data_IF_786597204045
#
_entry.id   IF_786597204045
#
_cell.length_a   1.000
_cell.length_b   1.000
_cell.length_c   1.000
_cell.angle_alpha   90.00
_cell.angle_beta   90.00
_cell.angle_gamma   90.00
#
_symmetry.space_group_name_H-M   'P 1'
#
loop_
_entity.id
_entity.type
_entity.pdbx_description
1 polymer ?
#
# COMPACT_ATOMS: atom_id res chain seq x y z
N UNK A 1 27.42 61.64 -55.94
CA UNK A 1 27.10 62.33 -54.43
C UNK A 1 26.03 61.17 -54.34
N UNK A 2 26.17 60.14 -53.22
CA UNK A 2 25.06 59.38 -53.07
C UNK A 2 24.48 59.65 -51.56
N UNK A 3 23.63 60.28 -51.66
CA UNK A 3 22.89 60.42 -50.54
C UNK A 3 22.30 58.90 -49.46
N UNK A 4 23.39 58.92 -48.68
CA UNK A 4 22.90 57.56 -47.74
C UNK A 4 21.44 58.31 -46.56
N UNK A 5 20.38 58.07 -46.89
CA UNK A 5 18.82 57.99 -45.72
C UNK A 5 19.22 57.27 -44.72
N UNK A 6 19.99 57.15 -43.54
CA UNK A 6 19.77 57.37 -42.40
C UNK A 6 18.22 56.98 -42.13
N UNK A 7 17.62 55.87 -41.99
CA UNK A 7 16.26 55.30 -41.53
C UNK A 7 16.62 55.58 -39.58
N UNK A 8 16.81 56.78 -38.63
CA UNK A 8 16.54 56.92 -37.35
C UNK A 8 14.85 56.28 -37.25
N UNK A 9 14.68 55.07 -37.21
CA UNK A 9 13.47 54.69 -36.12
C UNK A 9 13.53 55.47 -34.49
N UNK A 10 13.09 56.34 -34.21
CA UNK A 10 12.95 56.40 -32.96
C UNK A 10 11.71 55.15 -32.22
N UNK A 11 12.32 54.14 -31.48
CA UNK A 11 11.51 53.46 -30.97
C UNK A 11 10.95 54.19 -29.96
N UNK A 12 9.82 54.18 -29.86
CA UNK A 12 8.63 55.03 -28.71
C UNK A 12 8.98 54.39 -27.14
N UNK A 13 9.05 55.57 -26.36
CA UNK A 13 9.75 55.25 -24.96
C UNK A 13 8.28 54.41 -24.45
N UNK A 14 7.21 54.39 -24.72
CA UNK A 14 6.16 53.88 -24.75
C UNK A 14 6.22 52.36 -24.78
N UNK A 15 6.62 51.81 -26.27
CA UNK A 15 6.89 50.78 -26.44
C UNK A 15 7.63 49.87 -25.68
N UNK A 16 8.71 50.90 -25.37
CA UNK A 16 9.93 50.09 -24.63
C UNK A 16 9.16 49.76 -23.27
N UNK A 17 8.57 50.73 -22.44
CA UNK A 17 8.02 50.30 -21.08
C UNK A 17 7.21 48.98 -21.14
N UNK A 18 6.44 49.06 -22.38
CA UNK A 18 4.87 48.18 -22.50
C UNK A 18 5.46 46.43 -22.12
N UNK A 19 6.88 46.71 -23.35
CA UNK A 19 7.28 45.48 -23.84
C UNK A 19 8.14 45.05 -22.41
N UNK A 20 8.58 45.84 -21.48
CA UNK A 20 9.39 45.65 -20.38
C UNK A 20 8.37 44.79 -19.58
N UNK A 21 7.35 45.62 -19.22
CA UNK A 21 6.32 45.20 -18.28
C UNK A 21 5.79 43.94 -18.46
N UNK A 22 5.22 43.87 -20.56
CA UNK A 22 5.35 42.14 -20.37
C UNK A 22 6.23 41.53 -20.19
N UNK A 23 7.58 41.66 -20.22
CA UNK A 23 8.47 41.08 -20.19
C UNK A 23 8.98 40.27 -18.69
N UNK A 24 8.80 41.55 -17.88
CA UNK A 24 8.57 41.13 -16.27
C UNK A 24 7.37 40.51 -15.53
N UNK A 25 6.46 40.47 -16.35
CA UNK A 25 5.14 39.52 -16.15
C UNK A 25 5.07 37.96 -16.38
N UNK A 26 5.99 38.07 -18.06
CA UNK A 26 6.19 36.66 -18.37
C UNK A 26 7.07 35.84 -17.58
N UNK A 27 7.88 36.71 -17.22
CA UNK A 27 9.01 36.29 -16.22
C UNK A 27 8.39 35.68 -15.21
N UNK A 28 7.89 36.76 -14.45
CA UNK A 28 7.06 36.55 -12.75
C UNK A 28 6.23 35.00 -12.71
N UNK A 29 5.15 35.07 -13.88
CA UNK A 29 4.46 34.60 -13.85
C UNK A 29 4.42 33.03 -14.74
N UNK A 30 5.62 32.75 -15.58
CA UNK A 30 5.69 31.47 -15.77
C UNK A 30 6.17 30.64 -14.70
N UNK A 31 7.39 30.72 -13.59
CA UNK A 31 7.72 30.17 -12.80
C UNK A 31 6.79 30.03 -11.71
N UNK A 32 5.82 30.44 -11.39
CA UNK A 32 4.55 30.76 -10.74
C UNK A 32 3.66 29.38 -10.89
N UNK A 33 3.82 30.10 -12.36
CA UNK A 33 2.51 29.06 -12.73
C UNK A 33 3.47 27.11 -12.89
N UNK A 34 4.55 27.42 -13.31
CA UNK A 34 5.41 26.17 -13.08
C UNK A 34 5.72 25.24 -11.83
N UNK A 35 5.38 26.44 -10.91
CA UNK A 35 5.44 25.35 -8.92
C UNK A 35 4.06 25.76 -8.42
N UNK A 36 3.15 26.04 -9.31
CA UNK A 36 1.31 25.86 -8.53
C UNK A 36 0.83 24.32 -9.54
N UNK A 37 0.80 24.70 -10.46
CA UNK A 37 0.99 23.35 -11.53
C UNK A 37 0.44 21.61 -11.04
N UNK A 38 1.65 21.38 -10.48
CA UNK A 38 1.65 20.51 -10.17
C UNK A 38 0.55 20.09 -8.97
N UNK A 39 0.29 21.01 -7.73
CA UNK A 39 -0.09 20.88 -6.85
C UNK A 39 -1.74 21.54 -7.10
N UNK A 40 -1.79 22.23 -7.99
CA UNK A 40 -3.54 22.20 -8.42
C UNK A 40 -3.72 21.01 -9.24
N UNK A 41 -2.81 20.08 -9.75
CA UNK A 41 -3.68 18.89 -10.30
C UNK A 41 -3.21 17.86 -9.52
N UNK A 42 -2.64 17.58 -8.52
CA UNK A 42 -3.34 17.14 -7.45
C UNK A 42 -4.78 17.22 -6.84
N UNK A 43 -4.68 18.56 -6.87
CA UNK A 43 -6.04 18.65 -6.23
C UNK A 43 -7.45 18.41 -7.19
N UNK A 44 -7.35 18.64 -8.04
CA UNK A 44 -7.92 18.07 -9.55
C UNK A 44 -7.67 16.61 -10.19
N UNK A 45 -6.80 15.87 -9.35
CA UNK A 45 -6.77 14.54 -9.68
C UNK A 45 -8.18 14.15 -8.80
N UNK A 46 -8.69 13.40 -9.68
CA UNK A 46 -10.09 12.45 -9.19
C UNK A 46 -9.66 11.76 -8.23
N UNK A 47 -9.86 11.47 -6.79
CA UNK A 47 -9.99 10.28 -5.97
C UNK A 47 -10.09 9.26 -6.39
N UNK A 48 -8.92 8.31 -6.44
CA UNK A 48 -9.41 6.68 -6.99
C UNK A 48 -10.74 6.43 -6.57
N UNK A 49 -11.43 5.91 -6.83
CA UNK A 49 -12.64 5.36 -6.31
C UNK A 49 -12.65 4.07 -6.02
N UNK A 50 -12.96 3.78 -5.09
CA UNK A 50 -12.56 2.07 -4.27
C UNK A 50 -13.92 1.55 -3.59
N UNK A 51 -14.40 0.79 -4.51
CA UNK A 51 -15.65 -0.02 -3.92
C UNK A 51 -15.24 -1.23 -3.08
N UNK A 52 -16.42 -1.41 -1.26
CA UNK A 52 -15.11 -2.67 -1.07
C UNK A 52 -16.14 -4.04 -1.73
N UNK A 53 -14.99 -4.48 -1.73
CA UNK A 53 -15.23 -6.05 -2.20
C UNK A 53 -15.46 -6.51 -0.81
N UNK A 54 -14.85 -6.50 0.38
CA UNK A 54 -15.08 -7.76 1.53
C UNK A 54 -14.38 -6.39 2.80
N UNK A 55 -14.96 -6.83 3.25
CA UNK A 55 -14.72 -6.44 4.84
C UNK A 55 -15.33 -7.23 6.81
N UNK A 56 -14.04 -7.10 7.01
CA UNK A 56 -14.08 -8.24 8.81
C UNK A 56 -14.07 -6.77 9.38
N UNK A 57 -14.87 -6.89 10.36
CA UNK A 57 -14.11 -6.16 12.05
C UNK A 57 -14.11 -7.06 13.09
N UNK A 58 -14.67 -8.35 12.98
CA UNK A 58 -14.60 -9.46 13.98
C UNK A 58 -15.57 -8.98 14.82
N UNK A 59 -16.73 -8.10 14.97
CA UNK A 59 -17.41 -7.50 16.16
C UNK A 59 -18.65 -8.85 16.31
N UNK A 60 -18.70 -9.37 14.68
CA UNK A 60 -19.55 -10.99 15.40
C UNK A 60 -19.44 -11.85 16.78
N UNK A 61 -17.69 -11.34 17.29
CA UNK A 61 -17.77 -12.35 18.33
C UNK A 61 -16.80 -13.73 17.99
N UNK A 62 -17.25 -14.61 16.45
CA UNK A 62 -16.72 -15.44 15.84
C UNK A 62 -15.78 -15.02 14.66
N UNK A 63 -15.07 -16.01 14.16
CA UNK A 63 -14.52 -16.35 12.63
C UNK A 63 -15.91 -16.65 11.99
N UNK A 64 -16.36 -15.65 11.14
CA UNK A 64 -16.91 -16.15 9.63
C UNK A 64 -16.39 -17.39 9.29
N UNK A 65 -17.54 -17.63 8.46
CA UNK A 65 -17.52 -19.32 8.09
C UNK A 65 -16.27 -19.55 7.06
N UNK A 66 -16.71 -18.44 6.38
CA UNK A 66 -16.11 -18.28 5.03
C UNK A 66 -14.79 -18.14 4.86
N UNK A 67 -14.26 -17.64 6.07
CA UNK A 67 -12.51 -17.88 6.42
C UNK A 67 -11.91 -19.41 6.81
N UNK A 68 -11.17 -19.79 5.84
CA UNK A 68 -10.26 -20.92 5.79
C UNK A 68 -9.28 -20.95 6.64
N UNK A 69 -9.03 -21.98 7.97
CA UNK A 69 -8.16 -21.60 8.70
C UNK A 69 -7.21 -22.39 8.69
N UNK A 70 -5.95 -22.30 9.05
CA UNK A 70 -4.66 -23.47 9.52
C UNK A 70 -4.50 -22.98 11.24
N UNK A 71 -4.10 -24.08 11.45
CA UNK A 71 -3.48 -24.10 13.01
C UNK A 71 -4.84 -23.37 14.37
N UNK A 72 -5.86 -23.83 13.80
CA UNK A 72 -7.02 -23.16 14.15
C UNK A 72 -6.96 -22.91 15.66
N UNK A 73 -6.04 -23.56 16.22
CA UNK A 73 -6.21 -23.97 17.93
C UNK A 73 -5.02 -22.76 18.54
N UNK A 74 -4.23 -21.95 17.47
CA UNK A 74 -3.67 -20.42 17.89
C UNK A 74 -4.47 -19.55 17.06
N UNK A 75 -5.40 -19.18 16.60
CA UNK A 75 -6.54 -18.24 16.38
C UNK A 75 -8.07 -18.17 17.23
N UNK A 76 -7.92 -16.89 17.39
CA UNK A 76 -8.90 -16.65 18.45
C UNK A 76 -9.37 -15.58 18.40
N UNK A 77 -10.73 -15.06 18.56
CA UNK A 77 -11.70 -13.79 18.61
C UNK A 77 -11.11 -13.39 19.93
N UNK A 78 -10.64 -12.05 20.36
CA UNK A 78 -10.35 -11.93 21.40
C UNK A 78 -10.42 -10.12 21.84
N UNK A 79 -10.88 -10.12 22.96
CA UNK A 79 -11.51 -8.93 23.16
C UNK A 79 -10.90 -8.09 24.03
N UNK A 80 -9.55 -8.01 24.49
CA UNK A 80 -8.71 -7.95 24.98
C UNK A 80 -7.59 -7.16 24.68
N UNK A 81 -7.05 -7.03 23.16
CA UNK A 81 -6.51 -6.20 22.35
C UNK A 81 -6.98 -5.92 21.22
N UNK A 82 -7.67 -4.47 20.69
CA UNK A 82 -8.68 -4.30 19.43
C UNK A 82 -8.19 -2.87 19.37
N UNK A 83 -8.52 -2.71 17.57
CA UNK A 83 -8.38 -1.82 17.89
C UNK A 83 -9.50 -0.69 17.33
N UNK A 84 -10.99 -1.02 17.18
CA UNK A 84 -11.96 -0.67 17.68
C UNK A 84 -12.86 -1.27 17.56
N UNK A 85 -14.11 -1.19 18.66
CA UNK A 85 -15.51 -1.95 18.75
C UNK A 85 -14.87 -3.00 19.96
N UNK A 86 -15.48 -4.25 20.34
CA UNK A 86 -14.85 -5.00 21.11
C UNK A 86 -13.79 -6.30 20.56
N UNK A 87 -13.78 -6.29 19.75
CA UNK A 87 -13.27 -7.67 19.41
C UNK A 87 -11.81 -7.57 18.49
N UNK A 88 -10.96 -8.43 18.14
CA UNK A 88 -10.61 -8.26 17.32
C UNK A 88 -9.50 -10.12 16.99
N UNK A 89 -9.09 -10.47 15.50
CA UNK A 89 -8.60 -11.52 15.31
C UNK A 89 -7.26 -11.75 15.73
N UNK A 90 -6.69 -12.54 17.30
CA UNK A 90 -5.48 -12.86 17.20
C UNK A 90 -5.39 -14.29 16.69
N UNK A 91 -3.53 -14.39 16.58
CA UNK A 91 -3.39 -15.43 16.00
C UNK A 91 -1.67 -15.26 16.44
N UNK A 92 -1.49 -16.74 16.58
CA UNK A 92 0.04 -16.99 17.47
C UNK A 92 0.44 -18.08 16.27
N UNK A 93 2.09 -17.65 16.06
CA UNK A 93 2.56 -18.63 15.78
C UNK A 93 3.71 -19.45 16.38
N UNK A 94 4.22 -20.64 16.31
CA UNK A 94 5.28 -21.21 17.13
C UNK A 94 6.52 -21.14 17.28
N UNK A 95 7.00 -21.20 18.06
CA UNK A 95 8.07 -20.36 18.66
C UNK A 95 9.10 -21.63 18.16
N UNK A 96 9.19 -22.26 18.25
CA UNK A 96 9.72 -23.59 17.69
C UNK A 96 9.95 -24.22 16.41
N UNK A 97 8.54 -24.51 15.42
CA UNK A 97 8.18 -25.00 14.64
C UNK A 97 7.84 -24.31 13.12
N UNK A 98 8.17 -24.60 11.85
CA UNK A 98 7.38 -24.00 10.69
C UNK A 98 6.05 -23.90 10.92
N UNK A 99 5.39 -23.50 11.91
CA UNK A 99 3.92 -23.97 12.49
C UNK A 99 3.63 -22.00 11.88
N UNK A 100 3.01 -21.43 11.18
CA UNK A 100 2.37 -20.31 11.02
C UNK A 100 0.81 -20.06 11.70
N UNK A 101 0.17 -19.61 12.11
CA UNK A 101 -1.62 -19.54 11.99
C UNK A 101 -2.28 -18.73 11.31
N UNK A 102 -3.24 -18.59 10.72
CA UNK A 102 -4.02 -17.56 9.95
C UNK A 102 -4.70 -17.93 8.98
N UNK A 103 -5.63 -17.12 8.95
CA UNK A 103 -7.39 -17.12 8.07
C UNK A 103 -7.03 -17.09 6.35
N UNK A 104 -7.76 -17.50 5.61
CA UNK A 104 -7.71 -17.19 3.96
C UNK A 104 -9.05 -17.10 3.33
N UNK A 105 -9.38 -16.25 3.05
CA UNK A 105 -10.70 -16.24 1.96
C UNK A 105 -10.03 -15.72 0.85
N UNK A 106 -11.37 -15.97 -0.09
CA UNK A 106 -11.59 -15.81 -1.62
C UNK A 106 -12.33 -14.92 -2.13
N UNK A 107 -11.76 -13.98 -2.85
CA UNK A 107 -12.86 -12.83 -3.12
C UNK A 107 -12.68 -12.67 -4.79
N UNK A 108 -13.79 -12.16 -5.26
CA UNK A 108 -13.92 -11.76 -6.46
C UNK A 108 -13.13 -10.69 -6.90
N UNK A 109 -11.82 -10.38 -7.50
CA UNK A 109 -11.36 -9.32 -7.30
C UNK A 109 -10.55 -9.27 -8.51
N UNK A 110 -10.29 -8.36 -8.98
CA UNK A 110 -8.89 -7.50 -10.54
C UNK A 110 -8.05 -6.77 -9.76
N UNK A 111 -7.21 -6.62 -10.68
CA UNK A 111 -5.91 -5.34 -10.75
C UNK A 111 -6.78 -4.39 -11.08
N UNK A 112 -6.44 -2.97 -10.58
CA UNK A 112 -5.89 -3.08 -9.31
C UNK A 112 -6.54 -3.25 -8.11
N UNK A 113 -6.36 -4.05 -6.92
CA UNK A 113 -7.02 -4.05 -5.76
C UNK A 113 -6.40 -3.12 -4.73
N UNK A 114 -6.95 -2.98 -3.43
CA UNK A 114 -6.34 -2.74 -2.79
C UNK A 114 -6.95 -3.18 -1.06
N UNK A 115 -5.67 -3.89 -0.05
CA UNK A 115 -6.34 -4.15 1.02
C UNK A 115 -5.58 -3.09 2.49
N UNK A 116 -6.87 -3.59 3.07
CA UNK A 116 -6.28 -2.46 3.87
C UNK A 116 -6.54 -3.22 5.75
N UNK A 117 -5.95 -2.74 6.81
CA UNK A 117 -5.88 -3.63 7.58
C UNK A 117 -5.55 -2.97 8.91
N UNK A 118 -5.64 -3.05 10.17
CA UNK A 118 -5.06 -2.88 11.45
C UNK A 118 -4.10 -3.91 11.58
N UNK A 119 -3.20 -3.96 12.45
CA UNK A 119 -2.39 -5.15 12.61
C UNK A 119 -1.40 -4.12 14.25
N UNK A 120 -1.60 -5.53 15.07
CA UNK A 120 -0.78 -5.32 16.44
C UNK A 120 -0.11 -5.88 16.29
N UNK A 121 1.20 -6.18 17.10
CA UNK A 121 2.62 -7.58 17.09
C UNK A 121 2.39 -7.22 18.43
N UNK A 122 2.45 -8.70 18.84
CA UNK A 122 3.05 -8.80 20.41
C UNK A 122 4.44 -8.41 20.67
N UNK A 123 4.54 -8.33 21.72
CA UNK A 123 6.60 -8.12 22.33
C UNK A 123 7.34 -9.29 22.11
N UNK A 124 6.80 -10.53 22.28
CA UNK A 124 7.91 -11.79 22.06
C UNK A 124 8.78 -11.80 20.69
N UNK A 125 9.75 -12.26 21.45
CA UNK A 125 10.87 -12.19 20.21
C UNK A 125 11.09 -12.90 19.03
N UNK A 126 11.35 -12.88 17.95
CA UNK A 126 11.97 -12.84 16.99
C UNK A 126 12.69 -14.31 16.64
N UNK A 127 12.43 -15.63 16.26
CA UNK A 127 13.00 -16.42 16.67
C UNK A 127 13.59 -17.76 15.50
N UNK A 128 13.39 -17.16 14.14
CA UNK A 128 13.61 -17.70 13.14
C UNK A 128 14.02 -16.71 11.96
N UNK A 129 15.56 -16.88 11.40
CA UNK A 129 15.98 -16.40 10.81
C UNK A 129 15.61 -16.43 9.28
N UNK A 130 14.88 -17.01 8.28
CA UNK A 130 14.08 -17.28 7.44
C UNK A 130 12.71 -16.91 7.08
N UNK A 131 11.74 -17.22 8.45
CA UNK A 131 10.42 -16.89 8.08
C UNK A 131 9.69 -16.52 9.14
N UNK A 132 10.67 -15.43 9.90
CA UNK A 132 10.34 -14.54 10.99
C UNK A 132 9.36 -13.67 10.40
N UNK A 133 7.89 -13.65 10.44
CA UNK A 133 6.88 -12.57 10.52
C UNK A 133 5.75 -12.33 11.35
N UNK A 134 5.81 -10.91 11.61
CA UNK A 134 4.05 -10.45 11.94
C UNK A 134 3.05 -9.78 11.69
N UNK A 135 1.92 -10.36 11.66
CA UNK A 135 1.17 -9.54 10.78
C UNK A 135 1.58 -9.58 9.44
N UNK A 136 0.95 -11.03 8.81
CA UNK A 136 1.62 -11.07 7.76
C UNK A 136 0.46 -11.19 6.93
N UNK A 137 0.99 -10.23 5.35
CA UNK A 137 -0.18 -10.60 4.09
C UNK A 137 0.18 -11.54 3.24
N UNK A 138 -0.14 -12.56 2.73
CA UNK A 138 -0.10 -13.54 1.76
C UNK A 138 -0.89 -13.44 0.76
N UNK A 139 -0.71 -13.26 -0.85
CA UNK A 139 -1.65 -13.91 -1.89
C UNK A 139 -1.09 -15.62 -1.75
N UNK A 140 -2.74 -16.51 -1.84
CA UNK A 140 -2.39 -17.50 -2.24
C UNK A 140 -3.08 -17.94 -3.64
N UNK A 141 -2.69 -18.97 -4.34
CA UNK A 141 -3.80 -19.89 -5.35
C UNK A 141 -4.44 -20.57 -4.59
N UNK A 142 -6.04 -20.21 -5.31
CA UNK A 142 -7.33 -21.11 -4.70
C UNK A 142 -6.83 -22.27 -5.72
N UNK A 143 -6.95 -23.25 -4.57
CA UNK A 143 -6.80 -25.12 -4.86
C UNK A 143 -5.52 -25.33 -5.70
N UNK A 144 -4.55 -24.37 -5.63
CA UNK A 144 -3.03 -24.36 -6.00
C UNK A 144 -2.23 -23.82 -4.71
N UNK A 145 -1.93 -25.01 -4.13
CA UNK A 145 -1.00 -25.06 -2.84
C UNK A 145 0.59 -23.82 -3.19
N UNK A 146 0.68 -23.18 -3.54
CA UNK A 146 1.27 -21.63 -4.05
C UNK A 146 0.88 -20.70 -3.49
N UNK A 147 2.20 -20.08 -2.68
CA UNK A 147 1.59 -18.67 -1.89
C UNK A 147 2.67 -17.77 -2.60
N UNK A 148 2.25 -16.55 -1.91
CA UNK A 148 3.04 -15.55 -2.18
C UNK A 148 3.08 -14.04 -1.07
N UNK A 149 4.55 -14.39 -0.58
CA UNK A 149 4.80 -13.78 0.58
C UNK A 149 4.37 -11.82 0.27
N UNK A 150 3.24 -11.19 0.77
CA UNK A 150 3.29 -10.35 0.23
C UNK A 150 3.87 -8.84 0.92
N UNK A 151 3.62 -8.90 2.40
CA UNK A 151 3.97 -7.99 3.12
C UNK A 151 4.08 -8.93 4.41
N UNK A 152 5.20 -8.56 4.91
CA UNK A 152 5.13 -8.92 6.94
C UNK A 152 6.01 -7.44 7.92
N UNK A 153 5.67 -7.69 8.92
CA UNK A 153 6.56 -7.01 10.04
C UNK A 153 7.42 -8.17 10.35
N UNK A 154 8.83 -7.72 9.73
CA UNK A 154 9.78 -8.46 9.83
C UNK A 154 10.79 -8.22 11.09
N UNK A 155 12.16 -9.03 10.98
CA UNK A 155 13.11 -8.61 12.22
C UNK A 155 13.02 -7.22 12.74
N UNK A 156 13.79 -7.38 13.79
CA UNK A 156 13.33 -5.94 14.32
C UNK A 156 14.01 -4.46 13.13
N UNK A 157 12.94 -3.96 13.25
CA UNK A 157 12.47 -2.70 12.97
C UNK A 157 13.29 -2.72 11.54
N UNK A 158 11.93 -3.45 11.05
CA UNK A 158 11.95 -3.50 9.36
C UNK A 158 10.99 -4.21 8.47
N UNK A 159 10.13 -3.75 7.39
CA UNK A 159 9.10 -4.18 6.65
C UNK A 159 9.52 -5.53 5.98
N UNK A 160 8.93 -6.15 5.63
CA UNK A 160 9.28 -6.84 4.04
C UNK A 160 8.36 -6.75 3.39
N UNK A 161 8.34 -6.38 1.84
CA UNK A 161 7.49 -6.39 0.40
C UNK A 161 7.92 -7.02 -0.20
N UNK A 162 7.11 -8.03 -0.39
CA UNK A 162 8.04 -9.09 -1.54
C UNK A 162 8.65 -10.08 -1.69
N UNK A 163 8.50 -10.38 -0.02
CA UNK A 163 10.24 -11.11 0.41
C UNK A 163 11.46 -10.06 1.26
N UNK A 164 11.66 -8.83 0.64
CA UNK A 164 12.66 -8.57 1.03
C UNK A 164 12.36 -6.82 1.84
N UNK A 165 13.34 -7.62 3.13
CA UNK A 165 13.19 -6.50 4.15
C UNK A 165 13.69 -5.40 3.91
N UNK A 166 12.89 -4.36 4.09
CA UNK A 166 13.57 -2.52 4.29
C UNK A 166 13.39 -2.29 5.29
N UNK A 167 14.75 -1.84 5.86
CA UNK A 167 15.47 -1.73 6.89
C UNK A 167 14.95 0.01 7.37
N UNK A 168 14.35 0.80 6.15
CA UNK A 168 14.16 2.24 5.99
C UNK A 168 12.78 2.35 7.40
N UNK A 169 12.39 1.33 8.02
CA UNK A 169 10.93 1.38 8.77
C UNK A 169 10.81 0.63 9.88
N UNK A 170 11.79 1.22 10.51
CA UNK A 170 11.48 1.09 12.23
C UNK A 170 10.21 1.09 12.74
N UNK A 171 9.32 0.01 12.73
CA UNK A 171 8.48 -0.18 13.59
C UNK A 171 8.57 -1.30 14.97
N UNK A 172 7.92 -1.02 15.74
CA UNK A 172 7.81 -1.40 17.19
C UNK A 172 6.69 -2.33 17.68
N UNK A 173 6.88 -3.34 18.41
CA UNK A 173 5.81 -3.96 19.16
C UNK A 173 5.31 -3.11 19.96
N UNK A 174 3.84 -3.96 20.39
CA UNK A 174 2.68 -3.31 21.18
C UNK A 174 2.69 -2.05 20.94
N UNK A 175 1.72 -2.01 19.83
CA UNK A 175 1.03 -0.89 19.23
C UNK A 175 0.47 -1.07 18.01
N UNK A 176 -1.12 -1.00 17.85
CA UNK A 176 -1.52 -0.74 16.67
C UNK A 176 -0.87 0.22 15.01
N UNK A 177 -0.65 -0.73 13.74
CA UNK A 177 -0.68 -0.11 13.12
C UNK A 177 -1.71 -0.28 11.85
N UNK A 178 -1.82 0.93 11.22
CA UNK A 178 -2.72 0.66 9.91
C UNK A 178 -2.06 0.79 8.89
N UNK A 179 -2.43 -0.50 8.18
CA UNK A 179 -1.62 -0.49 6.70
C UNK A 179 -2.51 -0.84 5.24
N UNK A 180 -2.06 0.02 4.61
CA UNK A 180 -2.79 -0.47 3.18
C UNK A 180 -1.68 -0.60 2.09
N UNK A 181 -2.32 -1.52 1.11
CA UNK A 181 -1.26 -2.43 -0.07
C UNK A 181 -2.34 -2.49 -1.08
N UNK A 182 -1.25 -1.49 -2.11
CA UNK A 182 -2.54 -1.33 -3.43
C UNK A 182 -1.33 -2.22 -4.23
N UNK A 183 -2.03 -3.49 -5.03
CA UNK A 183 -1.62 -4.38 -6.01
C UNK A 183 -1.99 -4.01 -7.40
N UNK A 184 -1.07 -3.50 -7.96
CA UNK A 184 -1.44 -3.23 -10.00
C UNK A 184 -0.43 -3.38 -10.21
N UNK A 185 -0.75 -4.17 -11.75
CA UNK A 185 0.17 -4.73 -12.98
C UNK A 185 0.15 -3.53 -14.15
N UNK A 186 1.28 -3.12 -13.83
CA UNK A 186 1.86 -1.99 -14.75
C UNK A 186 2.62 -2.64 -16.04
N UNK A 187 2.77 -2.48 -17.27
CA UNK A 187 3.64 -3.10 -18.08
C UNK A 187 3.64 -4.55 -17.80
N UNK A 188 2.64 -5.54 -17.75
CA UNK A 188 3.27 -6.76 -17.36
C UNK A 188 4.17 -7.05 -15.90
N UNK A 189 4.44 -5.72 -15.16
CA UNK A 189 4.89 -6.21 -14.04
C UNK A 189 4.06 -5.92 -12.85
N UNK A 190 4.06 -6.71 -11.80
CA UNK A 190 3.18 -6.62 -10.30
C UNK A 190 4.17 -6.03 -9.56
N UNK A 191 2.94 -4.89 -9.43
CA UNK A 191 3.80 -4.27 -8.36
C UNK A 191 3.15 -4.08 -6.96
N UNK A 192 3.64 -3.70 -5.59
CA UNK A 192 2.68 -2.83 -4.69
C UNK A 192 3.55 -2.08 -4.18
N UNK A 193 2.29 -1.57 -3.81
CA UNK A 193 2.51 0.01 -3.01
C UNK A 193 1.79 0.03 -1.53
N UNK A 194 2.72 -0.50 -0.48
CA UNK A 194 2.37 -0.24 0.74
C UNK A 194 2.59 0.94 1.45
N UNK A 195 1.50 1.70 1.90
CA UNK A 195 1.72 2.18 3.41
C UNK A 195 0.97 1.44 4.74
N UNK A 196 2.46 2.14 5.42
CA UNK A 196 2.23 1.99 6.93
C UNK A 196 2.37 3.12 7.52
N UNK A 197 1.01 3.94 8.44
CA UNK A 197 1.20 4.63 8.99
C UNK A 197 1.54 5.88 8.79
N UNK A 198 0.95 6.42 6.95
CA UNK A 198 1.49 7.31 6.53
C UNK A 198 2.74 7.30 5.63
N UNK A 199 3.65 6.13 5.65
CA UNK A 199 4.89 6.33 4.84
C UNK A 199 4.65 5.05 4.13
N UNK A 200 4.79 5.95 2.62
CA UNK A 200 4.57 4.98 1.36
C UNK A 200 6.12 4.52 0.92
N UNK A 201 5.75 2.91 0.08
CA UNK A 201 6.50 2.10 -0.62
C UNK A 201 6.52 1.55 -1.48
N UNK A 202 6.88 1.48 -2.54
CA UNK A 202 7.00 0.74 -4.31
C UNK A 202 7.89 -0.14 -4.10
N UNK A 203 7.36 -1.71 -4.84
CA UNK A 203 7.97 -2.41 -5.03
C UNK A 203 7.70 -3.49 -5.70
N UNK A 204 8.61 -3.53 -7.29
CA UNK A 204 8.14 -4.70 -8.29
C UNK A 204 8.10 -5.88 -7.87
N UNK A 205 7.22 -6.91 -8.21
CA UNK A 205 7.29 -8.22 -7.31
C UNK A 205 8.07 -8.93 -8.66
N UNK A 206 9.62 -8.55 -8.61
CA UNK A 206 10.07 -9.35 -9.85
C UNK A 206 9.74 -10.90 -9.56
N UNK A 207 9.56 -11.67 -8.87
CA UNK A 207 9.18 -13.09 -8.64
C UNK A 207 7.89 -13.55 -8.47
N UNK A 208 6.98 -12.55 -9.02
CA UNK A 208 5.47 -13.06 -9.24
C UNK A 208 5.57 -14.31 -9.93
N UNK A 209 4.47 -15.20 -9.47
CA UNK A 209 4.10 -16.31 -10.28
C UNK A 209 3.49 -15.98 -11.31
N UNK A 210 3.29 -16.46 -12.51
CA UNK A 210 2.00 -16.38 -13.63
C UNK A 210 0.70 -15.94 -13.40
N UNK A 211 0.44 -16.68 -12.02
CA UNK A 211 -0.96 -16.72 -11.56
C UNK A 211 -0.86 -15.75 -10.90
N UNK A 212 -0.42 -14.70 -10.13
CA UNK A 212 -0.44 -13.16 -9.57
C UNK A 212 -0.19 -12.48 -10.90
N UNK A 213 -0.03 -12.51 -12.15
CA UNK A 213 -0.09 -11.50 -12.84
C UNK A 213 -1.23 -12.18 -14.04
N UNK A 214 -1.42 -12.87 -13.95
CA UNK A 214 -3.08 -13.08 -14.54
C UNK A 214 -4.09 -12.99 -13.86
N UNK A 215 -3.88 -12.86 -12.08
CA UNK A 215 -4.96 -12.66 -11.58
C UNK A 215 -5.98 -13.78 -11.09
N UNK A 216 -5.33 -14.51 -11.78
CA UNK A 216 -6.28 -16.17 -11.64
C UNK A 216 -6.36 -16.68 -9.88
N UNK A 217 -7.47 -16.74 -9.59
CA UNK A 217 -8.06 -17.64 -8.56
C UNK A 217 -7.36 -17.46 -6.99
N UNK A 218 -7.40 -16.07 -6.90
CA UNK A 218 -6.17 -15.53 -5.72
C UNK A 218 -7.07 -15.30 -4.32
N UNK A 219 -6.30 -16.00 -3.12
CA UNK A 219 -6.90 -16.31 -2.19
C UNK A 219 -6.14 -15.25 -1.30
N UNK A 220 -6.99 -14.14 -0.25
CA UNK A 220 -6.23 -13.53 0.56
C UNK A 220 -6.09 -13.97 2.18
N UNK A 221 -4.61 -13.70 2.21
CA UNK A 221 -4.56 -14.39 3.84
C UNK A 221 -3.81 -13.39 4.69
N UNK A 222 -4.71 -13.65 6.00
CA UNK A 222 -3.49 -12.74 7.06
C UNK A 222 -2.85 -13.76 7.93
N UNK A 223 -2.15 -13.77 8.54
CA UNK A 223 -1.01 -14.54 9.47
C UNK A 223 -0.09 -14.18 10.28
N UNK A 224 -0.07 -14.59 11.09
CA UNK A 224 1.44 -14.68 12.11
C UNK A 224 2.17 -15.96 11.80
N UNK A 225 3.29 -15.97 12.13
CA UNK A 225 4.80 -16.84 11.31
C UNK A 225 5.64 -17.19 12.74
N UNK A 226 5.89 -16.05 13.67
CA UNK A 226 6.14 -16.35 14.87
C UNK A 226 5.75 -15.26 15.95
N UNK A 227 5.36 -15.90 17.30
CA UNK A 227 4.68 -14.53 18.67
C UNK A 227 3.13 -14.22 18.22
N UNK A 228 3.07 -13.16 18.36
CA UNK A 228 1.17 -13.24 18.39
C UNK A 228 1.52 -11.87 17.38
N UNK A 229 0.38 -11.77 16.52
CA UNK A 229 -0.44 -10.85 15.84
C UNK A 229 -1.83 -10.63 16.00
N UNK A 230 -2.30 -9.61 15.99
CA UNK A 230 -3.62 -9.17 16.12
C UNK A 230 -4.04 -8.58 14.72
N UNK A 231 -4.74 -8.50 14.36
CA UNK A 231 -5.59 -8.15 12.73
C UNK A 231 -7.19 -7.67 13.62
N UNK A 232 -7.31 -6.47 12.69
CA UNK A 232 -8.77 -5.75 12.82
C UNK A 232 -9.09 -4.93 11.80
N UNK A 233 -10.43 -4.59 11.29
CA UNK A 233 -10.99 -3.56 10.46
C UNK A 233 -9.91 -4.10 9.09
N UNK A 234 -10.55 -5.32 8.40
CA UNK A 234 -9.59 -5.92 7.26
C UNK A 234 -10.82 -5.55 6.17
N UNK A 235 -10.43 -5.15 5.18
CA UNK A 235 -11.25 -4.60 3.99
C UNK A 235 -10.20 -4.51 2.36
N UNK A 236 -10.75 -5.14 1.83
CA UNK A 236 -10.74 -5.52 0.62
C UNK A 236 -11.10 -4.64 -0.31
N UNK A 237 -10.46 -3.37 -1.58
CA UNK A 237 -11.13 -3.12 -2.04
C UNK A 237 -10.67 -3.21 -3.69
N UNK A 238 -11.92 -3.03 -4.41
CA UNK A 238 -11.42 -2.82 -6.20
C UNK A 238 -11.30 -1.54 -6.37
N UNK A 239 -10.02 -0.95 -6.98
CA UNK A 239 -10.23 0.13 -7.54
C UNK A 239 -11.12 0.12 -8.75
N UNK A 240 -11.87 1.02 -8.57
CA UNK A 240 -12.90 1.14 -9.98
C UNK A 240 -11.91 2.12 -11.02
N UNK A 241 -11.89 1.66 -12.24
CA UNK A 241 -11.51 2.12 -13.29
C UNK A 241 -12.59 3.32 -14.07
N UNK A 242 -12.15 4.70 -14.03
CA UNK A 242 -13.38 5.54 -14.22
C UNK A 242 -13.05 5.26 -15.77
N UNK A 243 -14.32 4.99 -16.41
CA UNK A 243 -14.80 4.64 -17.80
C UNK A 243 -14.14 5.92 -18.44
#
# INVERSE_FOLDING_TARGET
MICVRKTGGEVSTRLIVVLTIVGVLIVAAVPLGFYVYPSIKQLFAKPEQLEIIFEEDFESGELATEWKSWNRNQISIDGKIKRGGNYSCRMSGGMGSMGSSGIRRSCDSRLPVVIEFDCYNGIEPFNRNAHDGKGIVVLFQTGGGSHYWLFSFHKPGSIALGWVPDKKVEWKAGRWYHVRLKIELVEKKLFVNGDVSGRSYKKELSNAYDWMKKWENVDFSFSCGTGTAYFDNIRIYQAVKDD
#
